data_IF_041815613549
#
_entry.id   IF_041815613549
#
_cell.length_a   1.000
_cell.length_b   1.000
_cell.length_c   1.000
_cell.angle_alpha   90.00
_cell.angle_beta   90.00
_cell.angle_gamma   90.00
#
_symmetry.space_group_name_H-M   'P 1'
#
loop_
_entity.id
_entity.type
_entity.pdbx_description
1 polymer ?
#
# COMPACT_ATOMS: atom_id res chain seq x y z
N UNK A 1 4.60 -17.38 -39.05
CA UNK A 1 4.33 -18.30 -38.59
C UNK A 1 4.86 -18.08 -37.27
N UNK A 2 4.25 -18.52 -36.25
CA UNK A 2 4.59 -18.10 -34.62
C UNK A 2 6.05 -19.00 -34.16
N UNK A 3 6.78 -18.05 -33.52
CA UNK A 3 7.46 -18.98 -33.13
C UNK A 3 7.58 -18.61 -31.57
N UNK A 4 6.63 -19.19 -30.64
CA UNK A 4 6.34 -19.69 -29.34
C UNK A 4 7.79 -19.76 -29.00
N UNK A 5 8.56 -18.92 -28.40
CA UNK A 5 9.68 -18.96 -26.95
C UNK A 5 9.55 -18.62 -26.00
N UNK A 6 8.85 -20.21 -25.45
CA UNK A 6 9.07 -20.11 -24.10
C UNK A 6 9.84 -20.00 -22.89
N UNK A 7 8.88 -19.52 -22.14
CA UNK A 7 9.24 -18.73 -21.01
C UNK A 7 8.66 -19.82 -19.68
N UNK A 8 9.76 -20.52 -19.75
CA UNK A 8 9.18 -21.62 -18.72
C UNK A 8 10.76 -21.52 -18.08
N UNK A 9 10.93 -21.02 -16.78
CA UNK A 9 11.93 -21.34 -15.59
C UNK A 9 12.13 -20.44 -15.11
N UNK A 10 10.80 -20.25 -13.85
CA UNK A 10 11.01 -19.45 -12.52
C UNK A 10 10.41 -21.07 -11.86
N UNK A 11 10.19 -22.30 -12.31
CA UNK A 11 10.07 -23.44 -11.07
C UNK A 11 11.37 -24.09 -10.17
N UNK A 12 11.95 -22.38 -9.80
CA UNK A 12 12.78 -23.31 -8.78
C UNK A 12 12.91 -22.44 -7.83
N UNK A 13 11.79 -22.14 -7.07
CA UNK A 13 11.94 -21.40 -5.85
C UNK A 13 11.32 -22.71 -4.22
N UNK A 14 12.57 -23.07 -4.36
CA UNK A 14 12.43 -23.70 -3.18
C UNK A 14 11.64 -23.23 -1.89
N UNK A 15 11.00 -25.04 -1.25
CA UNK A 15 10.41 -24.17 -0.46
C UNK A 15 10.80 -23.40 0.86
N UNK A 16 10.17 -22.71 1.36
CA UNK A 16 10.38 -21.89 2.15
C UNK A 16 9.14 -21.30 2.49
N UNK A 17 8.54 -21.35 4.16
CA UNK A 17 6.97 -20.37 4.17
C UNK A 17 6.93 -19.33 3.34
N UNK A 18 5.57 -18.74 2.80
CA UNK A 18 5.79 -17.40 1.97
C UNK A 18 6.13 -16.49 2.93
N UNK A 19 6.98 -15.83 2.26
CA UNK A 19 7.70 -14.66 3.11
C UNK A 19 7.92 -13.44 1.55
N UNK A 20 8.27 -12.53 1.72
CA UNK A 20 8.74 -11.39 1.32
C UNK A 20 9.96 -11.61 0.27
N UNK A 21 10.83 -12.64 0.97
CA UNK A 21 11.59 -12.89 -0.35
C UNK A 21 11.44 -13.37 -1.34
N UNK A 22 10.33 -13.57 -1.84
CA UNK A 22 10.07 -13.96 -3.12
C UNK A 22 10.18 -12.68 -3.89
N UNK A 23 8.83 -11.53 -3.46
CA UNK A 23 8.69 -10.50 -4.00
C UNK A 23 9.80 -9.77 -3.83
N UNK A 24 10.46 -9.51 -3.03
CA UNK A 24 11.97 -9.36 -3.08
C UNK A 24 12.91 -9.18 -4.47
N UNK A 25 13.01 -10.44 -4.56
CA UNK A 25 13.24 -11.49 -5.57
C UNK A 25 13.11 -11.00 -7.18
N UNK A 26 11.69 -10.70 -7.05
CA UNK A 26 11.13 -10.67 -8.13
C UNK A 26 11.18 -8.95 -8.65
N UNK A 27 10.75 -8.26 -8.08
CA UNK A 27 11.29 -6.95 -7.55
C UNK A 27 12.79 -6.48 -8.03
N UNK A 28 13.63 -7.23 -7.74
CA UNK A 28 15.12 -6.96 -8.12
C UNK A 28 15.40 -7.73 -9.25
N UNK A 29 14.55 -8.40 -9.72
CA UNK A 29 15.15 -9.20 -11.19
C UNK A 29 14.33 -8.17 -12.53
N UNK A 30 12.89 -7.96 -12.19
CA UNK A 30 12.09 -7.16 -13.03
C UNK A 30 11.61 -5.73 -12.35
N UNK A 31 11.90 -5.19 -11.44
CA UNK A 31 11.15 -4.21 -11.15
C UNK A 31 11.64 -2.46 -11.97
N UNK A 32 10.85 -2.02 -11.20
CA UNK A 32 10.73 -0.40 -11.59
C UNK A 32 12.39 0.24 -11.70
N UNK A 33 12.77 0.65 -12.86
CA UNK A 33 14.52 0.99 -13.01
C UNK A 33 14.67 2.60 -12.24
N UNK A 34 14.51 2.28 -11.41
CA UNK A 34 14.99 3.65 -9.78
C UNK A 34 15.64 4.87 -10.60
N UNK A 35 16.91 4.03 -11.15
CA UNK A 35 17.82 5.29 -11.61
C UNK A 35 17.36 6.08 -13.08
N UNK A 36 16.91 5.14 -13.07
CA UNK A 36 15.69 6.15 -15.31
C UNK A 36 14.47 7.11 -14.20
N UNK A 37 14.17 7.47 -12.88
CA UNK A 37 13.13 7.99 -12.76
C UNK A 37 14.00 9.41 -11.96
N UNK A 38 13.32 10.52 -12.98
CA UNK A 38 13.62 11.94 -12.28
C UNK A 38 13.07 12.08 -10.88
N UNK A 39 13.50 12.99 -10.19
CA UNK A 39 13.02 13.65 -8.55
C UNK A 39 11.46 13.46 -8.23
N UNK A 40 11.20 14.21 -9.53
CA UNK A 40 9.71 14.39 -9.42
C UNK A 40 9.05 13.04 -9.83
N UNK A 41 9.10 11.78 -10.37
CA UNK A 41 8.93 10.86 -10.75
C UNK A 41 8.72 10.32 -9.39
N UNK A 42 10.29 9.90 -8.74
CA UNK A 42 10.40 9.42 -7.48
C UNK A 42 9.30 9.78 -6.07
N UNK A 43 8.97 11.17 -6.19
CA UNK A 43 7.98 12.27 -4.96
C UNK A 43 6.50 11.62 -5.45
N UNK A 44 6.68 10.80 -6.64
CA UNK A 44 4.88 10.60 -7.04
C UNK A 44 4.78 9.42 -7.46
N UNK A 45 5.39 8.22 -7.25
CA UNK A 45 5.30 6.72 -7.25
C UNK A 45 5.56 6.91 -5.53
N UNK A 46 6.28 7.45 -4.53
CA UNK A 46 6.17 7.53 -3.12
C UNK A 46 4.78 8.42 -2.98
N UNK A 47 4.32 9.36 -3.29
CA UNK A 47 3.21 9.92 -3.02
C UNK A 47 1.50 9.04 -3.34
N UNK A 48 1.78 8.40 -4.28
CA UNK A 48 0.47 7.46 -4.54
C UNK A 48 0.81 6.00 -3.85
N UNK A 49 1.92 5.99 -3.55
CA UNK A 49 1.68 4.55 -2.61
C UNK A 49 1.54 5.22 -1.12
N UNK A 50 1.89 6.04 -0.69
CA UNK A 50 0.97 6.94 0.50
C UNK A 50 -0.48 6.84 0.47
N UNK A 51 -0.83 7.39 -0.24
CA UNK A 51 -2.42 8.12 -0.81
C UNK A 51 -2.95 6.55 -0.29
N UNK A 52 -2.41 5.70 -1.46
CA UNK A 52 -3.63 4.39 -1.47
C UNK A 52 -3.63 3.63 -0.35
N UNK A 53 -2.34 3.61 0.89
CA UNK A 53 -2.42 3.00 2.52
C UNK A 53 -3.44 3.93 2.91
N UNK A 54 -3.40 5.17 2.88
CA UNK A 54 -4.49 6.29 3.92
C UNK A 54 -5.57 5.68 3.44
N UNK A 55 -6.27 5.46 1.84
CA UNK A 55 -7.39 5.17 1.20
C UNK A 55 -7.24 3.59 1.89
N UNK A 56 -7.01 2.93 2.07
CA UNK A 56 -7.12 1.69 2.51
C UNK A 56 -7.40 1.70 3.65
N UNK A 57 -6.67 2.28 4.69
CA UNK A 57 -7.43 3.00 6.06
C UNK A 57 -8.40 3.05 6.81
N UNK A 58 -8.63 4.13 5.39
CA UNK A 58 -10.28 5.17 5.93
C UNK A 58 -11.00 4.10 5.35
N UNK A 59 -11.26 3.10 4.27
CA UNK A 59 -12.09 2.07 3.96
C UNK A 59 -12.40 0.84 4.81
N UNK A 60 -11.16 0.61 5.42
CA UNK A 60 -10.91 -1.01 6.70
C UNK A 60 -11.51 -0.05 7.95
N UNK A 61 -11.68 1.26 8.22
CA UNK A 61 -12.46 2.16 9.47
C UNK A 61 -13.99 1.61 9.06
N UNK A 62 -14.21 2.26 7.36
CA UNK A 62 -15.45 1.82 7.23
C UNK A 62 -16.13 0.81 7.56
N UNK A 63 -15.57 -0.13 7.28
CA UNK A 63 -15.91 -1.94 7.19
C UNK A 63 -15.94 -1.74 8.73
N UNK A 64 -14.86 -1.52 9.75
CA UNK A 64 -15.18 -2.07 10.99
C UNK A 64 -16.14 -1.33 11.35
N UNK A 65 -16.35 0.18 11.60
CA UNK A 65 -18.01 0.36 11.89
C UNK A 65 -18.77 0.27 11.70
N UNK A 66 -19.47 -0.33 10.15
CA UNK A 66 -20.52 -1.15 10.15
C UNK A 66 -20.21 -2.32 10.35
N UNK A 67 -19.47 -3.17 10.26
CA UNK A 67 -18.94 -4.65 11.01
C UNK A 67 -19.63 -4.29 12.68
N UNK A 68 -18.81 -3.82 13.17
CA UNK A 68 -19.55 -3.61 14.67
C UNK A 68 -20.70 -3.22 15.21
N UNK A 69 -21.73 -2.16 13.91
CA UNK A 69 -22.96 -2.09 13.79
C UNK A 69 -23.52 -3.40 13.96
N UNK A 70 -23.47 -4.22 13.14
CA UNK A 70 -24.05 -5.49 13.02
C UNK A 70 -23.79 -6.74 14.14
N UNK A 71 -22.62 -6.65 14.71
CA UNK A 71 -22.48 -7.21 15.28
C UNK A 71 -21.62 -6.52 16.65
N UNK A 72 -22.70 -5.97 17.80
CA UNK A 72 -22.19 -5.27 18.80
C UNK A 72 -21.30 -5.95 19.79
N UNK A 73 -20.91 -7.24 20.11
CA UNK A 73 -20.19 -7.98 21.15
C UNK A 73 -18.93 -7.99 20.82
N UNK A 74 -18.55 -7.34 19.52
CA UNK A 74 -17.08 -7.77 19.17
C UNK A 74 -16.16 -8.27 18.78
N UNK A 75 -17.21 -9.69 19.17
CA UNK A 75 -16.08 -10.81 19.32
C UNK A 75 -15.31 -11.18 18.17
N UNK A 76 -15.36 -10.42 17.10
CA UNK A 76 -15.04 -10.25 15.65
C UNK A 76 -13.31 -10.13 15.89
N UNK A 77 -12.47 -11.36 15.65
CA UNK A 77 -11.01 -11.59 15.25
C UNK A 77 -10.61 -10.63 13.95
N UNK A 78 -11.46 -11.15 13.03
CA UNK A 78 -11.64 -11.07 11.62
C UNK A 78 -12.99 -10.75 10.54
N UNK A 79 -12.93 -9.60 9.74
CA UNK A 79 -13.60 -9.42 8.44
C UNK A 79 -13.39 -8.69 7.13
N UNK A 80 -14.07 -9.40 6.33
CA UNK A 80 -14.10 -8.86 4.87
C UNK A 80 -14.54 -7.44 4.26
N UNK A 81 -13.51 -7.16 3.88
CA UNK A 81 -13.99 -5.75 3.47
C UNK A 81 -14.24 -5.98 1.53
N UNK A 82 -15.21 -5.34 1.04
CA UNK A 82 -14.92 -5.26 -0.23
C UNK A 82 -14.86 -3.67 -0.80
N UNK A 83 -13.83 -3.47 -1.03
CA UNK A 83 -13.49 -1.80 -1.68
C UNK A 83 -14.74 -1.54 -2.93
N UNK A 84 -14.72 -3.08 -3.30
CA UNK A 84 -16.15 -2.07 -4.60
C UNK A 84 -17.39 -1.28 -3.77
N UNK A 85 -17.63 -1.58 -3.10
CA UNK A 85 -18.54 -0.55 -1.87
C UNK A 85 -18.07 0.88 -1.53
N UNK A 86 -16.98 0.83 -1.55
CA UNK A 86 -16.11 2.25 -0.98
C UNK A 86 -15.43 2.65 -2.21
N UNK A 87 -16.10 2.74 -3.46
CA UNK A 87 -14.96 3.23 -4.40
C UNK A 87 -14.96 5.05 -4.23
N UNK A 88 -16.35 5.50 -3.89
CA UNK A 88 -15.71 7.45 -3.23
C UNK A 88 -15.33 7.38 -2.25
N UNK A 89 -14.30 6.60 -1.62
CA UNK A 89 -13.24 6.83 -0.71
C UNK A 89 -12.28 7.12 -1.26
N UNK A 90 -11.76 6.82 -2.56
CA UNK A 90 -10.58 7.82 -3.10
C UNK A 90 -10.73 9.29 -3.35
N UNK A 91 -11.54 9.58 -3.20
CA UNK A 91 -11.75 10.86 -2.81
C UNK A 91 -10.69 11.46 -1.49
N UNK A 92 -10.79 10.36 -0.88
CA UNK A 92 -10.04 10.77 0.76
C UNK A 92 -8.27 11.40 0.71
N UNK A 93 -7.90 10.71 -0.65
CA UNK A 93 -6.81 10.95 -0.96
C UNK A 93 -6.53 12.71 -1.13
N UNK A 94 -5.30 13.08 -0.38
CA UNK A 94 -5.14 14.67 -0.64
C UNK A 94 -4.49 15.25 -1.90
N UNK A 95 -3.28 14.01 -2.20
CA UNK A 95 -2.14 14.71 -2.90
C UNK A 95 -2.51 13.99 -4.42
N UNK A 96 -3.08 12.86 -4.31
CA UNK A 96 -2.98 11.77 -5.53
C UNK A 96 -4.70 11.87 -6.28
N UNK A 97 -4.82 11.93 -7.63
CA UNK A 97 -6.02 11.53 -7.94
C UNK A 97 -5.68 10.03 -8.30
N UNK A 98 -6.68 9.37 -7.20
CA UNK A 98 -6.82 7.82 -7.43
C UNK A 98 -7.99 7.30 -7.84
N UNK A 99 -8.13 6.63 -8.59
CA UNK A 99 -9.29 5.58 -8.88
C UNK A 99 -9.44 4.11 -8.75
N UNK A 100 -10.30 3.53 -7.70
CA UNK A 100 -10.47 2.54 -7.39
C UNK A 100 -11.53 1.94 -8.28
N UNK A 101 -11.08 0.73 -8.61
CA UNK A 101 -11.91 -0.38 -9.48
C UNK A 101 -12.14 -1.51 -8.74
N UNK A 102 -10.96 -2.25 -7.94
CA UNK A 102 -11.87 -3.42 -7.37
C UNK A 102 -10.86 -3.78 -6.32
N UNK A 103 -11.38 -4.62 -5.53
CA UNK A 103 -10.58 -5.21 -4.53
C UNK A 103 -11.22 -5.76 -3.07
N UNK A 104 -11.15 -6.93 -2.16
CA UNK A 104 -10.95 -7.39 -1.17
C UNK A 104 -10.36 -7.35 -0.28
N UNK A 105 -9.72 -6.71 1.13
CA UNK A 105 -9.36 -6.69 2.39
C UNK A 105 -9.86 -7.62 2.86
N UNK A 106 -9.12 -8.37 3.90
CA UNK A 106 -9.43 -9.32 5.43
C UNK A 106 -8.84 -7.61 6.20
N UNK A 107 -9.48 -7.37 7.05
CA UNK A 107 -9.16 -7.01 8.35
C UNK A 107 -9.13 -8.20 9.51
N UNK A 108 -7.79 -7.56 10.39
CA UNK A 108 -7.71 -8.47 11.37
C UNK A 108 -7.34 -7.99 12.55
N UNK A 109 -8.17 -7.86 13.37
CA UNK A 109 -8.46 -7.05 15.07
C UNK A 109 -7.05 -8.18 16.16
N UNK A 110 -5.81 -7.89 15.56
CA UNK A 110 -4.89 -8.30 16.96
C UNK A 110 -4.70 -8.19 17.83
N UNK A 111 -5.49 -7.00 18.59
CA UNK A 111 -5.80 -6.85 19.86
C UNK A 111 -6.52 -5.48 19.97
N UNK A 112 -6.76 -5.23 21.50
CA UNK A 112 -7.99 -3.82 21.24
C UNK A 112 -8.16 -2.89 20.67
N UNK A 113 -6.49 -2.81 20.30
CA UNK A 113 -6.69 -1.10 19.84
C UNK A 113 -5.11 -1.18 18.62
N UNK A 114 -5.07 -2.50 17.80
CA UNK A 114 -4.41 -2.72 16.56
C UNK A 114 -5.12 -3.73 15.91
N UNK A 115 -4.30 -3.09 14.95
CA UNK A 115 -5.47 -3.56 13.12
C UNK A 115 -4.31 -4.31 12.59
N UNK A 116 -4.33 -5.64 11.98
CA UNK A 116 -3.91 -5.88 10.71
C UNK A 116 -4.60 -5.76 9.56
N UNK A 117 -3.88 -5.11 8.31
CA UNK A 117 -5.05 -5.34 7.57
C UNK A 117 -4.28 -5.94 6.26
N UNK A 118 -4.93 -6.55 5.26
CA UNK A 118 -4.08 -7.54 4.37
C UNK A 118 -5.23 -7.61 3.29
N UNK A 119 -4.77 -7.90 1.97
CA UNK A 119 -5.58 -8.22 0.87
C UNK A 119 -6.19 -9.41 0.40
N UNK A 120 -7.43 -9.87 0.91
CA UNK A 120 -7.69 -11.36 0.26
C UNK A 120 -7.77 -11.68 -1.53
N UNK A 121 -8.31 -10.27 -2.03
CA UNK A 121 -8.04 -9.86 -3.40
C UNK A 121 -7.34 -8.66 -3.72
N UNK A 122 -6.24 -8.49 -4.56
CA UNK A 122 -4.98 -7.34 -4.91
C UNK A 122 -6.13 -6.21 -5.20
N UNK A 123 -6.00 -4.52 -4.42
CA UNK A 123 -6.56 -3.84 -4.36
C UNK A 123 -5.65 -3.31 -6.14
N UNK A 124 -6.83 -3.32 -7.22
CA UNK A 124 -6.80 -2.73 -8.08
C UNK A 124 -7.42 -0.86 -8.60
N UNK A 125 -6.48 -0.31 -8.63
CA UNK A 125 -6.39 1.18 -8.71
C UNK A 125 -5.94 2.07 -9.80
N UNK A 126 -6.62 3.09 -10.45
CA UNK A 126 -5.56 3.70 -11.13
C UNK A 126 -5.30 4.88 -10.76
N UNK A 127 -4.10 5.79 -11.02
CA UNK A 127 -3.07 6.74 -10.64
C UNK A 127 -2.14 7.09 -11.73
N UNK A 128 -2.99 8.23 -12.18
CA UNK A 128 -2.44 8.65 -13.84
C UNK A 128 -0.97 9.05 -13.46
N UNK A 129 -0.55 9.53 -12.63
CA UNK A 129 0.48 10.29 -12.11
C UNK A 129 2.03 9.58 -12.89
N UNK A 130 1.68 8.16 -12.29
CA UNK A 130 2.62 7.07 -12.71
C UNK A 130 2.38 5.79 -13.28
N UNK A 131 0.96 5.59 -13.65
CA UNK A 131 1.00 4.70 -14.49
C UNK A 131 -0.17 5.33 -15.63
N UNK A 132 -0.23 4.85 -16.42
CA UNK A 132 -2.07 4.90 -17.50
C UNK A 132 -2.62 3.72 -17.65
N UNK A 133 -2.01 2.96 -16.98
CA UNK A 133 -2.75 1.36 -16.81
C UNK A 133 -3.11 1.23 -15.59
N UNK A 134 -3.64 -0.39 -14.90
CA UNK A 134 -3.98 -0.18 -13.80
C UNK A 134 -2.85 -1.02 -12.92
N UNK A 135 -2.62 -0.96 -11.52
CA UNK A 135 -2.17 -1.14 -10.77
C UNK A 135 -2.87 -1.77 -9.63
N UNK A 136 -2.12 -3.02 -9.53
CA UNK A 136 -2.34 -3.82 -8.53
C UNK A 136 -1.34 -3.89 -7.58
N UNK A 137 -2.07 -3.49 -6.17
CA UNK A 137 -1.50 -3.26 -4.38
C UNK A 137 -2.19 -4.99 -4.10
N UNK A 138 -0.75 -5.07 -3.54
CA UNK A 138 -0.68 -6.19 -3.16
C UNK A 138 -0.67 -6.11 -1.19
N UNK A 139 -1.23 -7.17 -0.27
CA UNK A 139 -0.81 -7.03 1.43
C UNK A 139 -1.25 -8.71 1.57
N UNK A 140 -0.04 -9.25 1.61
CA UNK A 140 -0.10 -10.77 1.69
C UNK A 140 0.84 -11.46 2.89
N UNK A 141 0.35 -12.09 3.50
CA UNK A 141 1.48 -12.84 4.41
C UNK A 141 2.30 -11.71 5.28
N UNK A 142 3.72 -11.40 5.18
CA UNK A 142 4.38 -9.96 5.88
C UNK A 142 4.15 -9.08 5.36
N UNK A 143 3.52 -8.95 4.18
CA UNK A 143 2.81 -7.69 3.50
C UNK A 143 1.71 -7.06 4.04
N UNK A 144 1.12 -6.25 4.88
CA UNK A 144 0.25 -5.64 5.54
C UNK A 144 0.18 -4.11 6.16
N UNK A 145 -0.67 -3.52 6.35
CA UNK A 145 -0.47 -2.40 7.08
C UNK A 145 -0.98 -2.93 8.49
N UNK A 146 -0.53 -2.27 9.45
CA UNK A 146 -0.26 -2.50 10.94
C UNK A 146 -1.17 -1.15 11.32
N UNK A 147 -2.50 -0.86 12.09
CA UNK A 147 -2.73 0.29 11.92
C UNK A 147 -3.11 0.04 14.02
N UNK A 148 -2.48 1.04 14.66
CA UNK A 148 -2.74 0.78 16.17
C UNK A 148 -3.11 2.41 16.80
N UNK A 149 -4.28 2.17 17.53
CA UNK A 149 -5.03 3.48 18.18
C UNK A 149 -4.40 3.42 19.47
N UNK A 150 -4.17 4.86 20.06
CA UNK A 150 -4.30 5.23 21.18
C UNK A 150 -5.00 6.17 21.54
N UNK A 151 -6.07 4.97 22.28
CA UNK A 151 -7.24 5.69 22.99
C UNK A 151 -7.32 6.82 23.83
N UNK A 152 -5.90 7.00 24.72
CA UNK A 152 -5.58 7.90 25.69
C UNK A 152 -5.21 9.47 24.96
N UNK A 153 -4.45 9.36 23.97
CA UNK A 153 -4.11 10.76 23.24
C UNK A 153 -5.17 10.82 22.02
N UNK A 154 -5.75 9.70 21.25
CA UNK A 154 -6.44 10.06 20.34
C UNK A 154 -5.38 10.23 19.54
N UNK A 155 -4.20 9.13 18.75
CA UNK A 155 -3.09 9.24 18.33
C UNK A 155 -3.08 7.72 17.88
N UNK A 156 -2.95 7.72 16.57
CA UNK A 156 -2.90 6.93 15.47
C UNK A 156 -1.86 6.67 15.12
N UNK A 157 -0.83 5.28 15.20
CA UNK A 157 0.05 5.02 14.16
C UNK A 157 0.06 4.14 13.58
N UNK A 158 1.14 3.81 11.82
CA UNK A 158 0.55 2.92 10.54
C UNK A 158 2.13 2.84 10.53
N UNK A 159 2.00 1.30 10.46
CA UNK A 159 3.49 1.23 9.76
C UNK A 159 2.82 0.15 8.61
N UNK A 160 3.32 -0.04 7.54
CA UNK A 160 2.82 -0.92 6.07
C UNK A 160 4.06 -1.42 5.61
N UNK A 161 3.80 -2.48 4.49
CA UNK A 161 4.78 -3.07 3.81
C UNK A 161 3.61 -3.81 2.10
N UNK A 162 4.12 -3.12 1.34
CA UNK A 162 2.94 -3.69 0.13
C UNK A 162 3.92 -3.79 -1.17
N UNK A 163 3.24 -4.79 -1.78
CA UNK A 163 3.72 -5.00 -2.96
C UNK A 163 3.12 -4.70 -4.22
N UNK A 164 3.77 -3.81 -5.21
CA UNK A 164 2.79 -2.97 -6.29
C UNK A 164 3.41 -4.12 -7.93
N UNK A 165 2.31 -3.83 -8.69
CA UNK A 165 2.68 -4.37 -9.72
C UNK A 165 1.65 -3.38 -10.98
N UNK A 166 2.53 -3.29 -12.17
CA UNK A 166 2.05 -2.19 -12.85
C UNK A 166 1.97 -3.07 -14.29
N UNK A 167 0.12 -3.09 -14.33
CA UNK A 167 -0.60 -4.02 -15.54
C UNK A 167 -0.52 -3.49 -17.30
N UNK A 168 0.52 -2.25 -16.93
CA UNK A 168 0.22 -1.11 -17.93
C UNK A 168 0.54 -1.77 -19.55
N UNK A 169 1.88 -2.80 -19.74
CA UNK A 169 2.54 -3.86 -20.48
C UNK A 169 2.93 -4.88 -20.59
N UNK A 170 3.03 -5.36 -21.55
CA UNK A 170 3.49 -6.96 -21.61
C UNK A 170 5.04 -6.94 -20.37
N UNK A 171 5.78 -5.80 -20.53
CA UNK A 171 6.86 -5.46 -19.77
C UNK A 171 6.39 -4.76 -18.37
N UNK A 172 6.05 -5.93 -17.14
CA UNK A 172 5.24 -5.43 -15.95
C UNK A 172 6.63 -5.28 -15.10
N UNK A 173 6.12 -3.46 -14.18
CA UNK A 173 7.04 -3.31 -13.55
C UNK A 173 6.98 -3.66 -12.03
N UNK A 174 7.51 -4.13 -11.13
CA UNK A 174 7.19 -4.25 -10.00
C UNK A 174 7.85 -3.88 -8.95
N UNK A 175 7.24 -3.30 -8.05
CA UNK A 175 7.95 -2.34 -6.68
C UNK A 175 7.34 -2.88 -5.80
N UNK A 176 8.46 -2.90 -4.00
CA UNK A 176 7.80 -3.09 -2.77
C UNK A 176 8.13 -1.55 -1.80
N UNK A 177 7.24 -1.05 -1.33
CA UNK A 177 7.11 -0.41 -0.60
C UNK A 177 6.72 -0.52 1.22
N UNK A 178 7.77 0.34 2.15
CA UNK A 178 8.19 -0.21 3.65
C UNK A 178 8.16 1.21 4.27
N UNK A 179 7.33 1.19 5.25
CA UNK A 179 7.32 2.21 6.29
C UNK A 179 8.86 1.77 7.12
N UNK A 180 9.82 2.36 7.23
CA UNK A 180 10.85 2.65 8.20
C UNK A 180 10.50 2.50 10.01
N UNK A 181 10.52 0.96 10.21
CA UNK A 181 9.87 0.78 11.58
C UNK A 181 9.89 1.63 13.22
N UNK A 182 11.04 2.45 12.76
CA UNK A 182 11.85 3.22 13.74
C UNK A 182 10.99 4.87 13.40
N UNK A 183 10.49 5.04 12.74
CA UNK A 183 9.36 6.32 12.20
C UNK A 183 7.89 5.91 11.75
N UNK A 184 7.52 5.13 11.98
CA UNK A 184 5.97 4.99 11.36
C UNK A 184 4.97 6.61 11.07
N UNK A 185 4.09 6.02 10.45
CA UNK A 185 3.06 7.30 10.69
C UNK A 185 2.44 7.33 11.21
N UNK A 186 2.14 8.75 11.61
CA UNK A 186 0.54 9.12 11.75
C UNK A 186 -0.86 9.13 10.70
N UNK A 187 -1.52 8.26 11.48
CA UNK A 187 -2.96 9.02 10.34
C UNK A 187 -4.03 10.06 11.01
N UNK A 188 -3.90 10.91 9.85
CA UNK A 188 -4.81 11.93 10.50
C UNK A 188 -6.15 12.26 9.36
N UNK A 189 -7.19 12.32 9.95
CA UNK A 189 -8.08 13.03 9.10
C UNK A 189 -8.78 14.68 9.63
N UNK A 190 -8.81 15.36 8.10
CA UNK A 190 -9.64 16.73 8.19
C UNK A 190 -10.89 16.10 7.79
N UNK A 191 -11.98 16.52 9.29
CA UNK A 191 -13.21 16.41 9.43
C UNK A 191 -14.00 17.70 8.73
N UNK A 192 -13.54 18.77 8.35
CA UNK A 192 -13.98 19.83 7.26
C UNK A 192 -13.79 19.28 5.74
N UNK A 193 -12.29 19.06 4.94
CA UNK A 193 -11.62 18.99 4.01
C UNK A 193 -12.73 17.75 3.83
N UNK A 194 -12.70 16.70 4.29
CA UNK A 194 -12.99 15.09 3.95
C UNK A 194 -11.81 14.64 3.00
N UNK A 195 -10.47 15.02 4.06
CA UNK A 195 -9.08 14.02 3.34
C UNK A 195 -8.76 13.86 4.67
N UNK A 196 -7.68 12.63 3.89
CA UNK A 196 -7.02 11.61 5.06
C UNK A 196 -5.84 11.85 4.85
N UNK A 197 -4.43 12.18 5.29
CA UNK A 197 -3.16 11.03 4.99
C UNK A 197 -2.51 10.93 6.27
N UNK A 198 -0.89 10.70 5.81
CA UNK A 198 -0.08 9.87 6.43
C UNK A 198 0.73 10.84 6.88
N UNK A 199 1.43 11.08 8.11
CA UNK A 199 1.50 12.38 8.24
C UNK A 199 3.19 11.95 9.00
N UNK A 200 4.43 12.41 8.88
CA UNK A 200 5.14 12.82 9.98
C UNK A 200 6.33 11.30 9.72
N UNK A 201 5.87 10.57 9.23
CA UNK A 201 6.61 8.94 8.92
C UNK A 201 7.57 8.96 7.71
N UNK A 202 8.68 7.72 7.86
CA UNK A 202 8.98 7.74 6.82
C UNK A 202 9.30 5.93 6.73
N UNK A 203 9.56 6.55 4.87
CA UNK A 203 9.25 4.91 3.93
C UNK A 203 10.12 4.79 2.96
N UNK A 204 10.63 3.83 2.24
CA UNK A 204 11.63 2.64 1.39
C UNK A 204 10.72 2.74 0.31
N UNK A 205 11.00 2.64 -0.80
CA UNK A 205 10.77 1.63 -2.15
C UNK A 205 11.64 1.26 -2.78
N UNK A 206 11.25 0.11 -2.96
CA UNK A 206 12.69 -1.02 -3.66
C UNK A 206 12.35 -1.55 -4.86
N UNK A 207 13.32 -1.28 -5.65
CA UNK A 207 13.21 -1.35 -7.19
C UNK A 207 14.09 -2.54 -8.13
N UNK A 208 14.39 -2.25 -9.09
CA UNK A 208 15.39 -3.82 -9.96
C UNK A 208 17.03 -3.47 -9.18
N UNK A 209 17.66 -4.19 -9.44
CA UNK A 209 18.75 -4.44 -9.15
C UNK A 209 19.40 -3.56 -7.22
N UNK A 210 18.29 -4.07 -6.35
CA UNK A 210 18.19 -3.84 -5.20
C UNK A 210 18.40 -2.19 -5.33
N UNK A 211 18.26 -1.47 -5.64
CA UNK A 211 17.79 0.01 -6.02
C UNK A 211 16.89 0.47 -5.13
N UNK A 212 17.07 1.39 -4.41
CA UNK A 212 16.01 1.96 -3.38
C UNK A 212 15.67 3.31 -3.35
N UNK A 213 15.30 3.92 -3.54
CA UNK A 213 15.15 5.64 -2.15
C UNK A 213 14.39 5.89 -0.98
N UNK A 214 14.20 6.23 -0.21
CA UNK A 214 13.22 6.79 0.94
C UNK A 214 12.72 8.28 0.80
N UNK A 215 11.65 8.05 1.52
CA UNK A 215 11.25 9.74 1.46
C UNK A 215 10.53 9.43 2.76
N UNK A 216 9.89 10.84 3.12
CA UNK A 216 9.07 11.09 4.31
C UNK A 216 7.70 11.56 3.99
N UNK A 217 6.73 12.29 5.01
CA UNK A 217 5.37 12.74 4.75
C UNK A 217 5.64 14.55 5.65
N UNK A 218 5.52 15.80 4.93
CA UNK A 218 5.31 16.31 5.68
C UNK A 218 4.45 16.05 6.73
N UNK A 219 3.95 16.96 7.91
CA UNK A 219 2.79 17.55 8.55
C UNK A 219 1.73 16.90 8.23
N UNK A 220 1.31 17.31 6.87
CA UNK A 220 0.09 17.13 6.10
C UNK A 220 0.18 16.02 5.16
N UNK A 221 0.72 15.16 5.04
CA UNK A 221 0.84 14.12 4.52
C UNK A 221 1.19 14.51 3.28
N UNK A 222 1.70 15.23 2.79
CA UNK A 222 2.90 16.02 1.66
C UNK A 222 4.28 15.11 1.75
N UNK A 223 4.55 13.89 0.29
CA UNK A 223 6.39 13.30 0.37
C UNK A 223 7.00 14.18 0.14
N UNK A 224 8.00 14.25 1.23
CA UNK A 224 9.21 14.63 0.82
C UNK A 224 10.48 13.82 0.55
N UNK A 225 11.10 13.86 -0.88
CA UNK A 225 12.18 13.16 -0.70
C UNK A 225 13.41 13.53 -0.43
N UNK A 226 14.10 12.51 0.60
CA UNK A 226 15.21 12.64 0.86
C UNK A 226 16.96 13.22 -0.09
N UNK A 227 16.49 14.06 0.18
CA UNK A 227 18.26 14.66 -0.36
C UNK A 227 19.33 13.52 0.17
N UNK A 228 19.80 12.83 -0.69
CA UNK A 228 21.61 11.84 -0.46
C UNK A 228 22.14 12.84 -0.16
N UNK A 229 23.04 13.24 0.98
CA UNK A 229 24.53 13.48 1.51
C UNK A 229 25.31 12.95 1.13
#
# INVERSE_FOLDING_TARGET
MKKWSVLAFLSALLMGCGSNDAEDVVVDTIGLNIDSLSNQEKQRYAQVSTDINTVIIYIAGQCFDAESERNPDMELTDFNCNIANYKDSASQAQYTNLSLNSGELVVTRTAKSAFKIQTKDNVKFHAASISDGTLNYRLEDDNAIHFTENEATDTHTVTFRGFFRDDKTLDVAYWTVESISSSPFSYEEDTNNQHSWLAGGSAKLSGKDSKTFDWTTSTTGQVVLLLAE
#
